data_IF_646246051133
#
_entry.id   IF_646246051133
#
_cell.length_a   1.000
_cell.length_b   1.000
_cell.length_c   1.000
_cell.angle_alpha   90.00
_cell.angle_beta   90.00
_cell.angle_gamma   90.00
#
_symmetry.space_group_name_H-M   'P 1'
#
loop_
_entity.id
_entity.type
_entity.pdbx_description
1 polymer ?
#
# COMPACT_ATOMS: atom_id res chain seq x y z
N UNK A 1 -57.15 -50.81 -12.28
CA UNK A 1 -55.86 -50.23 -12.61
C UNK A 1 -55.61 -48.76 -12.01
N UNK A 2 -54.85 -48.63 -10.80
CA UNK A 2 -55.16 -47.01 -10.49
C UNK A 2 -53.56 -47.07 -10.09
N UNK A 3 -52.34 -46.45 -10.74
CA UNK A 3 -51.79 -46.07 -10.13
C UNK A 3 -51.69 -44.75 -9.39
N UNK A 4 -51.82 -44.72 -8.43
CA UNK A 4 -51.58 -43.52 -7.17
C UNK A 4 -50.17 -43.39 -7.43
N UNK A 5 -49.96 -42.02 -8.03
CA UNK A 5 -48.27 -41.70 -8.13
C UNK A 5 -48.05 -40.83 -6.62
N UNK A 6 -47.31 -41.32 -6.13
CA UNK A 6 -47.01 -41.42 -4.59
C UNK A 6 -46.36 -39.94 -4.96
N UNK A 7 -46.80 -38.90 -5.08
CA UNK A 7 -46.04 -37.73 -4.94
C UNK A 7 -45.50 -37.35 -3.50
N UNK A 8 -44.22 -38.04 -3.26
CA UNK A 8 -43.56 -38.12 -1.88
C UNK A 8 -43.36 -36.57 -1.18
N UNK A 9 -44.03 -35.91 -0.30
CA UNK A 9 -44.05 -35.22 0.42
C UNK A 9 -42.49 -34.90 1.21
N UNK A 10 -42.29 -33.41 1.21
CA UNK A 10 -41.06 -33.25 1.86
C UNK A 10 -41.03 -33.82 3.49
N UNK A 11 -40.46 -34.71 3.80
CA UNK A 11 -40.17 -34.85 5.49
C UNK A 11 -39.61 -33.70 6.09
N UNK A 12 -40.36 -33.58 7.56
CA UNK A 12 -39.78 -33.02 8.57
C UNK A 12 -38.20 -33.38 8.72
N UNK A 13 -37.81 -34.16 8.90
CA UNK A 13 -36.40 -35.07 8.56
C UNK A 13 -35.31 -34.04 7.69
N UNK A 14 -35.99 -34.11 6.45
CA UNK A 14 -35.09 -33.95 5.04
C UNK A 14 -35.55 -31.95 5.48
N UNK A 15 -36.81 -31.46 6.26
CA UNK A 15 -36.27 -29.85 6.10
C UNK A 15 -35.39 -29.89 7.23
N UNK A 16 -35.04 -30.50 7.88
CA UNK A 16 -34.19 -30.15 8.82
C UNK A 16 -32.73 -30.06 8.34
N UNK A 17 -32.16 -31.85 7.88
CA UNK A 17 -31.10 -31.71 6.96
C UNK A 17 -31.00 -30.82 6.11
N UNK A 18 -31.65 -29.95 5.27
CA UNK A 18 -31.59 -29.05 4.55
C UNK A 18 -31.27 -27.42 4.97
N UNK A 19 -32.15 -27.40 6.30
CA UNK A 19 -31.55 -26.26 7.30
C UNK A 19 -30.41 -26.49 7.70
N UNK A 20 -29.78 -27.40 8.08
CA UNK A 20 -28.07 -27.83 9.15
C UNK A 20 -26.86 -27.46 7.95
N UNK A 21 -27.36 -28.13 6.21
CA UNK A 21 -26.71 -28.07 5.04
C UNK A 21 -26.37 -26.63 5.06
N UNK A 22 -27.76 -25.65 5.11
CA UNK A 22 -27.68 -24.08 4.32
C UNK A 22 -26.81 -23.88 5.59
N UNK A 23 -26.69 -23.70 6.69
CA UNK A 23 -26.14 -22.86 7.91
C UNK A 23 -24.51 -23.65 7.17
N UNK A 24 -24.40 -24.70 7.32
CA UNK A 24 -23.17 -25.06 6.99
C UNK A 24 -22.14 -24.50 5.82
N UNK A 25 -22.82 -24.54 4.71
CA UNK A 25 -22.77 -23.54 3.77
C UNK A 25 -22.49 -22.13 3.70
N UNK A 26 -23.55 -21.62 4.52
CA UNK A 26 -23.29 -20.20 5.08
C UNK A 26 -22.17 -19.83 5.84
N UNK A 27 -22.16 -20.49 6.75
CA UNK A 27 -20.98 -20.17 7.80
C UNK A 27 -19.76 -20.40 7.33
N UNK A 28 -19.14 -21.58 5.84
CA UNK A 28 -18.00 -21.53 5.42
C UNK A 28 -18.03 -20.83 4.26
N UNK A 29 -18.99 -20.19 3.65
CA UNK A 29 -18.50 -19.00 2.89
C UNK A 29 -18.45 -17.54 3.80
N UNK A 30 -19.35 -17.39 4.48
CA UNK A 30 -18.47 -16.31 5.70
C UNK A 30 -17.35 -16.11 5.50
N UNK A 31 -16.76 -17.31 6.31
CA UNK A 31 -15.57 -17.46 6.90
C UNK A 31 -14.46 -17.21 5.49
N UNK A 32 -14.52 -17.79 4.47
CA UNK A 32 -14.00 -17.74 3.49
C UNK A 32 -14.27 -16.36 2.45
N UNK A 33 -15.22 -15.55 3.11
CA UNK A 33 -14.78 -14.23 2.60
C UNK A 33 -14.23 -13.16 3.60
N UNK A 34 -14.36 -13.31 5.07
CA UNK A 34 -13.62 -12.86 5.45
C UNK A 34 -12.02 -12.99 5.68
N UNK A 35 -11.61 -14.40 5.41
CA UNK A 35 -9.65 -14.28 4.85
C UNK A 35 -9.32 -13.39 3.47
N UNK A 36 -10.54 -13.69 2.89
CA UNK A 36 -10.25 -13.36 1.18
C UNK A 36 -10.29 -11.93 1.89
N UNK A 37 -11.09 -11.04 2.24
CA UNK A 37 -11.30 -9.62 2.80
C UNK A 37 -9.81 -9.07 3.34
N UNK A 38 -9.31 -9.54 4.38
CA UNK A 38 -8.22 -9.56 5.11
C UNK A 38 -7.06 -9.75 4.26
N UNK A 39 -6.78 -10.63 3.49
CA UNK A 39 -5.56 -11.16 2.31
C UNK A 39 -5.81 -9.80 1.64
N UNK A 40 -6.90 -9.02 0.86
CA UNK A 40 -6.84 -7.92 0.41
C UNK A 40 -6.49 -6.87 0.51
N UNK A 41 -6.55 -6.66 1.96
CA UNK A 41 -6.16 -5.35 2.32
C UNK A 41 -5.02 -5.35 2.66
N UNK A 42 -4.18 -6.64 3.22
CA UNK A 42 -2.91 -6.49 3.06
C UNK A 42 -1.93 -6.16 1.83
N UNK A 43 -2.86 -7.16 0.69
CA UNK A 43 -2.09 -7.39 -0.52
C UNK A 43 -2.15 -5.37 -1.36
N UNK A 44 -3.48 -4.42 -0.78
CA UNK A 44 -3.32 -3.35 -0.77
C UNK A 44 -2.20 -2.57 -0.31
N UNK A 45 -2.23 -2.46 0.80
CA UNK A 45 -1.23 -1.85 1.62
C UNK A 45 0.16 -2.01 1.39
N UNK A 46 0.61 -3.53 0.98
CA UNK A 46 2.00 -4.01 0.31
C UNK A 46 2.13 -3.35 -0.96
N UNK A 47 1.05 -3.14 -2.03
CA UNK A 47 1.49 -2.55 -2.96
C UNK A 47 0.89 -1.13 -2.80
N UNK A 48 1.11 -0.38 -2.65
CA UNK A 48 0.54 0.88 -1.93
C UNK A 48 2.18 1.34 -1.69
N UNK A 49 2.36 0.63 -0.75
CA UNK A 49 4.12 0.82 -0.05
C UNK A 49 4.94 1.13 -1.35
N UNK A 50 4.96 -0.36 -1.81
CA UNK A 50 5.68 -0.45 -2.78
C UNK A 50 5.83 0.26 -3.97
N UNK A 51 4.49 0.83 -4.70
CA UNK A 51 3.90 2.62 -5.21
C UNK A 51 5.01 3.74 -5.37
N UNK A 52 4.83 3.70 -3.69
CA UNK A 52 5.17 5.02 -3.16
C UNK A 52 6.63 5.12 -3.21
N UNK A 53 7.77 3.41 -3.24
CA UNK A 53 9.23 3.66 -2.94
C UNK A 53 9.22 3.64 -4.35
N UNK A 54 8.66 3.40 -5.31
CA UNK A 54 8.99 3.32 -6.86
C UNK A 54 8.87 4.77 -7.14
N UNK A 55 7.52 5.67 -6.76
CA UNK A 55 7.77 7.17 -7.22
C UNK A 55 8.73 7.65 -6.40
N UNK A 56 8.89 7.31 -5.47
CA UNK A 56 9.83 8.02 -4.60
C UNK A 56 11.61 8.08 -4.80
N UNK A 57 11.80 6.83 -5.17
CA UNK A 57 13.06 6.44 -5.73
C UNK A 57 13.43 7.14 -7.21
N UNK A 58 12.17 6.91 -8.45
CA UNK A 58 12.57 7.45 -9.20
C UNK A 58 12.79 9.41 -9.53
N UNK A 59 11.76 9.73 -8.61
CA UNK A 59 11.55 11.45 -8.00
C UNK A 59 13.03 11.61 -8.02
N UNK A 60 13.87 10.77 -6.56
CA UNK A 60 15.44 10.93 -6.00
C UNK A 60 16.09 10.82 -6.95
N UNK A 61 15.70 9.77 -8.23
CA UNK A 61 17.09 9.61 -9.12
C UNK A 61 16.95 10.86 -9.77
N UNK A 62 16.34 11.64 -10.14
CA UNK A 62 15.70 12.62 -11.26
C UNK A 62 16.60 13.59 -11.16
N UNK A 63 16.43 13.72 -9.68
CA UNK A 63 16.76 15.01 -8.78
C UNK A 63 18.28 15.01 -8.49
N UNK A 64 19.01 13.56 -7.78
CA UNK A 64 20.41 13.59 -8.14
C UNK A 64 21.20 13.46 -9.49
N UNK A 65 20.42 13.33 -10.34
CA UNK A 65 21.08 13.40 -11.94
C UNK A 65 21.73 14.50 -12.58
N UNK A 66 20.35 15.83 -11.38
CA UNK A 66 20.99 17.09 -11.90
C UNK A 66 21.56 18.14 -11.01
N UNK A 67 21.42 17.20 -9.67
CA UNK A 67 22.36 17.50 -8.35
C UNK A 67 23.79 18.29 -8.83
N UNK A 68 24.09 19.45 -8.28
CA UNK A 68 25.20 19.65 -8.29
C UNK A 68 25.80 19.92 -6.97
N UNK A 69 24.88 19.60 -5.56
CA UNK A 69 25.48 19.05 -4.73
C UNK A 69 24.43 19.04 -3.72
N UNK A 70 24.59 17.96 -2.85
CA UNK A 70 24.27 17.24 -1.40
C UNK A 70 24.94 17.83 -0.45
N UNK A 71 23.52 17.72 0.61
CA UNK A 71 23.99 18.21 2.17
C UNK A 71 22.92 17.50 2.54
N UNK A 72 23.50 17.45 3.92
CA UNK A 72 22.65 17.30 5.26
C UNK A 72 22.43 18.29 6.03
N UNK A 73 21.64 18.62 6.22
CA UNK A 73 21.15 19.90 7.17
C UNK A 73 20.18 20.12 8.36
N UNK A 74 20.45 19.91 9.45
CA UNK A 74 19.43 20.07 10.24
C UNK A 74 18.18 18.19 10.52
N UNK A 75 19.27 17.22 9.72
CA UNK A 75 18.09 15.73 9.39
C UNK A 75 17.38 15.93 8.10
N UNK A 76 17.68 17.13 7.24
CA UNK A 76 16.69 16.57 5.90
C UNK A 76 18.02 16.88 5.34
N UNK A 77 18.33 16.45 4.02
CA UNK A 77 18.83 16.44 2.90
C UNK A 77 18.31 17.30 1.68
N UNK A 78 19.44 18.27 1.68
CA UNK A 78 19.52 19.27 0.36
C UNK A 78 19.85 19.29 -0.60
N UNK A 79 19.49 19.14 -1.75
CA UNK A 79 19.95 18.92 -3.01
C UNK A 79 20.13 20.21 -3.73
N UNK A 80 21.20 20.61 -4.39
CA UNK A 80 20.75 21.91 -5.14
C UNK A 80 21.15 21.61 -6.75
N UNK A 81 20.15 21.99 -7.35
CA UNK A 81 19.93 21.61 -8.32
C UNK A 81 20.89 22.43 -9.62
N UNK A 82 21.52 22.01 -11.33
CA UNK A 82 21.19 22.87 -12.30
C UNK A 82 19.58 23.23 -12.59
N UNK A 83 19.83 24.67 -12.75
CA UNK A 83 18.32 24.87 -13.46
C UNK A 83 18.77 24.64 -15.05
N UNK A 84 17.71 24.96 -15.95
CA UNK A 84 17.98 25.51 -17.74
C UNK A 84 18.80 27.05 -17.95
N UNK A 85 18.42 27.79 -16.73
CA UNK A 85 19.37 28.55 -16.87
C UNK A 85 20.89 28.99 -16.00
N UNK A 86 21.86 29.32 -17.38
CA UNK A 86 22.80 28.39 -16.58
C UNK A 86 23.74 29.61 -15.37
N UNK A 87 22.85 30.57 -14.65
CA UNK A 87 22.92 31.66 -13.56
C UNK A 87 22.26 31.16 -12.25
N UNK A 88 20.74 30.12 -12.76
CA UNK A 88 20.06 29.57 -11.50
C UNK A 88 20.34 28.54 -11.03
N UNK A 89 20.36 28.20 -9.64
CA UNK A 89 20.58 27.41 -8.63
C UNK A 89 18.80 26.79 -8.53
N UNK A 90 18.44 25.64 -8.33
CA UNK A 90 17.30 25.24 -7.63
C UNK A 90 17.35 24.33 -6.15
N UNK A 91 16.40 24.91 -5.12
CA UNK A 91 17.04 23.67 -3.67
C UNK A 91 15.91 23.06 -3.99
N UNK A 92 16.07 21.66 -4.26
CA UNK A 92 15.58 20.49 -3.63
C UNK A 92 15.93 20.01 -1.76
N UNK A 93 14.47 19.93 -1.25
CA UNK A 93 14.60 19.87 0.41
C UNK A 93 13.73 18.83 0.51
N UNK A 94 14.56 17.56 1.08
CA UNK A 94 13.96 16.10 1.70
C UNK A 94 13.73 16.27 3.45
N UNK A 95 12.45 16.64 3.58
CA UNK A 95 12.51 16.31 5.43
C UNK A 95 11.99 15.15 5.05
N UNK A 96 12.09 14.41 6.39
CA UNK A 96 12.24 12.73 6.63
C UNK A 96 11.65 13.17 8.10
N UNK A 97 10.23 12.49 8.42
CA UNK A 97 9.63 11.75 9.38
C UNK A 97 9.89 10.16 9.72
N UNK A 98 10.71 10.16 10.62
CA UNK A 98 10.78 9.04 10.62
C UNK A 98 9.51 7.65 11.51
N UNK A 99 9.41 8.84 12.33
CA UNK A 99 8.08 8.54 13.39
C UNK A 99 6.59 8.01 12.11
N UNK A 100 6.54 9.01 11.38
CA UNK A 100 5.52 8.76 10.61
C UNK A 100 5.57 7.68 9.30
N UNK A 101 7.27 7.68 8.66
CA UNK A 101 7.75 6.43 7.82
C UNK A 101 7.31 7.68 6.36
N UNK A 102 7.71 8.88 6.27
CA UNK A 102 7.20 9.44 5.55
C UNK A 102 8.51 10.96 5.08
N UNK A 103 8.42 10.90 3.89
CA UNK A 103 9.27 11.64 3.39
C UNK A 103 8.39 13.02 2.34
N UNK A 104 8.64 14.42 2.95
CA UNK A 104 8.41 15.66 1.99
C UNK A 104 9.61 16.26 1.47
N UNK A 105 9.31 15.96 -0.15
CA UNK A 105 10.26 16.60 -1.19
C UNK A 105 9.61 18.23 -1.11
N UNK A 106 10.14 19.22 -0.95
CA UNK A 106 10.13 20.80 -1.33
C UNK A 106 10.78 21.41 -2.38
N UNK A 107 9.99 21.62 -3.36
CA UNK A 107 11.08 22.71 -4.82
C UNK A 107 9.87 23.36 -4.88
N UNK A 108 10.71 24.83 -4.95
CA UNK A 108 9.83 26.34 -5.43
C UNK A 108 8.32 26.49 -5.16
N UNK A 109 8.05 26.33 -3.78
CA UNK A 109 6.59 25.87 -3.43
C UNK A 109 5.68 24.93 -3.55
N UNK A 110 5.95 23.60 -4.22
CA UNK A 110 5.72 22.76 -4.75
C UNK A 110 6.15 21.74 -3.61
N UNK A 111 5.39 20.66 -2.57
CA UNK A 111 5.34 19.83 -1.92
C UNK A 111 4.77 18.65 -2.32
N UNK A 112 5.78 17.83 -2.38
CA UNK A 112 5.18 16.04 -3.17
C UNK A 112 5.56 15.25 -1.46
N UNK A 113 4.72 14.96 -1.15
CA UNK A 113 4.37 13.88 0.16
C UNK A 113 4.61 12.73 -0.36
N UNK A 114 5.40 11.49 -0.10
CA UNK A 114 5.69 10.39 0.14
C UNK A 114 5.68 9.88 1.27
N UNK A 115 4.32 9.19 1.78
CA UNK A 115 3.85 8.39 2.72
C UNK A 115 3.79 6.76 2.67
N UNK A 116 4.56 6.23 3.28
CA UNK A 116 5.00 4.72 2.84
C UNK A 116 4.80 4.04 3.65
N UNK A 117 3.68 4.93 4.33
CA UNK A 117 2.44 3.92 5.66
C UNK A 117 3.52 2.77 6.82
N UNK A 118 2.96 2.23 7.29
CA UNK A 118 3.72 0.70 7.71
C UNK A 118 4.54 0.37 6.80
N UNK A 119 5.92 -0.45 7.23
CA UNK A 119 6.46 -1.21 6.06
C UNK A 119 5.89 -2.51 6.07
N UNK A 120 6.01 -3.60 5.12
CA UNK A 120 5.71 -5.12 5.30
C UNK A 120 6.60 -5.82 6.40
N UNK A 121 6.46 -6.69 6.79
CA UNK A 121 6.93 -7.50 7.97
C UNK A 121 8.38 -7.65 7.62
N UNK A 122 8.29 -7.70 5.93
CA UNK A 122 9.79 -8.38 5.43
C UNK A 122 10.54 -6.94 5.05
N UNK A 123 9.91 -5.91 4.93
CA UNK A 123 10.64 -4.67 4.60
C UNK A 123 11.69 -3.57 5.65
N UNK A 124 12.69 -3.33 5.40
CA UNK A 124 13.75 -3.28 6.51
C UNK A 124 13.30 -0.83 6.78
N UNK A 125 13.34 -0.60 8.03
CA UNK A 125 13.34 0.63 8.65
C UNK A 125 13.47 1.11 6.95
N UNK A 126 12.50 2.02 6.71
CA UNK A 126 12.93 3.61 5.94
C UNK A 126 14.59 4.27 6.89
N UNK A 127 15.24 4.40 5.79
CA UNK A 127 16.74 4.91 6.04
C UNK A 127 17.26 5.75 4.87
N UNK A 128 17.06 7.14 4.69
CA UNK A 128 17.55 7.65 3.95
C UNK A 128 18.65 8.98 4.26
N UNK A 129 19.70 8.47 4.03
CA UNK A 129 21.10 9.30 4.37
C UNK A 129 21.99 9.54 3.17
N UNK A 130 22.90 10.36 3.30
CA UNK A 130 24.05 10.34 2.68
C UNK A 130 24.72 9.67 2.93
N UNK A 131 25.48 8.65 2.12
CA UNK A 131 26.91 7.66 2.82
C UNK A 131 27.96 8.86 2.39
N UNK A 132 28.97 9.02 3.38
CA UNK A 132 30.43 9.55 2.85
C UNK A 132 31.41 8.54 2.72
#
# INVERSE_FOLDING_TARGET
MLKTKQTKGLTLVELAAAVVITVLITGVALRIMFWASFRSEQIAKDSAYYQTTGRFLAQVRADLRSAVKVEEQNGNIILTLASDDENTVETVTFKIDQEKNRITRIQQQQHSIYDFGEPPENAGKLVFKIER
#
